data_IF_693999606297
#
_entry.id   IF_693999606297
#
_cell.length_a   1.000
_cell.length_b   1.000
_cell.length_c   1.000
_cell.angle_alpha   90.00
_cell.angle_beta   90.00
_cell.angle_gamma   90.00
#
_symmetry.space_group_name_H-M   'P 1'
#
loop_
_entity.id
_entity.type
_entity.pdbx_description
1 polymer ?
#
# COMPACT_ATOMS: atom_id res chain seq x y z
N UNK A 1 -20.33 28.61 16.53
CA UNK A 1 -19.73 27.12 17.16
C UNK A 1 -19.40 26.46 15.60
N UNK A 2 -17.88 26.42 15.44
CA UNK A 2 -17.71 25.39 14.75
C UNK A 2 -17.57 23.96 14.77
N UNK A 3 -18.97 23.53 14.21
CA UNK A 3 -18.91 21.82 14.41
C UNK A 3 -17.71 21.49 14.01
N UNK A 4 -17.14 21.12 14.93
CA UNK A 4 -15.34 20.15 14.25
C UNK A 4 -16.46 18.54 14.29
N UNK A 5 -16.51 18.41 12.76
CA UNK A 5 -16.84 17.32 11.99
C UNK A 5 -15.60 16.09 12.98
N UNK A 6 -16.39 14.97 13.57
CA UNK A 6 -15.37 14.15 14.10
C UNK A 6 -14.49 13.45 13.17
N UNK A 7 -13.01 13.85 13.08
CA UNK A 7 -12.33 13.30 12.15
C UNK A 7 -11.99 11.62 11.86
N UNK A 8 -13.05 11.02 11.52
CA UNK A 8 -13.28 9.96 11.22
C UNK A 8 -12.12 9.07 10.74
N UNK A 9 -11.10 8.40 11.28
CA UNK A 9 -9.82 7.67 11.29
C UNK A 9 -11.13 5.99 10.67
N UNK A 10 -10.69 5.70 9.40
CA UNK A 10 -10.92 4.30 9.48
C UNK A 10 -10.05 3.51 9.67
N UNK A 11 -10.05 2.03 10.14
CA UNK A 11 -9.33 1.05 9.66
C UNK A 11 -9.70 0.63 8.48
N UNK A 12 -8.28 0.83 7.52
CA UNK A 12 -8.38 0.61 6.22
C UNK A 12 -7.58 -0.65 5.57
N UNK A 13 -7.03 -1.35 6.81
CA UNK A 13 -6.28 -1.96 6.75
C UNK A 13 -7.14 -3.66 6.42
N UNK A 14 -6.29 -4.12 5.54
CA UNK A 14 -7.03 -5.97 4.83
C UNK A 14 -6.14 -7.02 4.54
N UNK A 15 -6.13 -7.93 5.94
CA UNK A 15 -5.32 -8.90 6.45
C UNK A 15 -6.22 -9.89 7.22
N UNK A 16 -5.69 -10.88 6.34
CA UNK A 16 -5.58 -12.48 6.60
C UNK A 16 -4.49 -12.98 7.66
N UNK A 17 -4.38 -13.52 8.93
CA UNK A 17 -3.64 -14.45 9.30
C UNK A 17 -4.17 -16.41 9.10
N UNK A 18 -3.43 -16.72 8.91
CA UNK A 18 -4.00 -18.64 9.37
C UNK A 18 -2.91 -19.38 9.84
N UNK A 19 -2.46 -20.17 10.43
CA UNK A 19 -2.05 -21.33 10.60
C UNK A 19 -2.35 -22.29 9.40
N UNK A 20 -1.18 -23.36 9.23
CA UNK A 20 -1.29 -24.58 8.99
C UNK A 20 -0.18 -25.12 9.31
N UNK A 21 -0.27 -26.68 9.05
CA UNK A 21 1.30 -27.79 9.01
C UNK A 21 2.19 -27.02 9.05
N UNK A 22 2.61 -26.32 8.11
CA UNK A 22 3.75 -25.33 7.62
C UNK A 22 4.12 -23.94 8.53
N UNK A 23 3.10 -23.71 9.21
CA UNK A 23 3.27 -22.71 10.33
C UNK A 23 2.64 -21.68 9.95
N UNK A 24 3.05 -20.33 10.20
CA UNK A 24 1.80 -19.11 10.42
C UNK A 24 2.19 -18.67 9.07
N UNK A 25 0.95 -18.24 8.20
CA UNK A 25 1.09 -17.11 6.83
C UNK A 25 0.33 -16.29 7.08
N UNK A 26 0.27 -14.65 6.11
CA UNK A 26 -0.72 -13.91 6.42
C UNK A 26 -0.74 -13.26 4.66
N UNK A 27 -1.70 -12.72 4.58
CA UNK A 27 -2.15 -12.15 3.35
C UNK A 27 -2.31 -10.90 3.16
N UNK A 28 -1.74 -9.72 2.91
CA UNK A 28 -2.41 -8.55 3.09
C UNK A 28 -2.38 -8.18 1.66
N UNK A 29 -3.47 -6.85 1.82
CA UNK A 29 -4.32 -7.02 0.21
C UNK A 29 -5.01 -5.53 0.39
N UNK A 30 -4.98 -5.40 -0.92
CA UNK A 30 -6.04 -4.13 -1.76
C UNK A 30 -7.44 -4.24 -1.50
N UNK A 31 -7.64 -5.61 -1.46
CA UNK A 31 -9.52 -6.46 -1.24
C UNK A 31 -10.14 -6.01 -0.18
N UNK A 32 -11.34 -5.43 -0.19
CA UNK A 32 -12.03 -5.29 0.88
C UNK A 32 -12.57 -6.92 0.91
N UNK A 33 -13.01 -7.43 2.48
CA UNK A 33 -14.13 -8.87 2.58
C UNK A 33 -15.24 -8.28 1.84
N UNK A 34 -15.53 -8.20 0.84
CA UNK A 34 -17.03 -8.18 0.03
C UNK A 34 -17.27 -8.54 -0.85
N UNK A 35 -18.20 -9.24 -1.79
CA UNK A 35 -18.56 -9.28 -2.97
C UNK A 35 -18.13 -8.14 -3.89
N UNK A 36 -18.67 -7.43 -3.55
CA UNK A 36 -18.47 -5.89 -4.74
C UNK A 36 -16.93 -5.66 -5.32
N UNK A 37 -15.79 -5.61 -4.02
CA UNK A 37 -14.46 -5.66 -4.13
C UNK A 37 -13.78 -6.98 -5.06
N UNK A 38 -14.74 -8.06 -5.30
CA UNK A 38 -13.80 -9.51 -6.13
C UNK A 38 -14.41 -9.11 -7.41
N UNK A 39 -14.83 -7.73 -7.92
CA UNK A 39 -14.98 -7.31 -9.32
C UNK A 39 -13.62 -6.32 -9.61
N UNK A 40 -13.49 -6.24 -8.56
CA UNK A 40 -12.28 -4.88 -8.70
C UNK A 40 -10.83 -5.54 -8.98
N UNK A 41 -10.13 -4.87 -9.32
CA UNK A 41 -8.18 -4.75 -9.78
C UNK A 41 -8.05 -4.68 -8.03
N UNK A 42 -8.15 -5.64 -7.62
CA UNK A 42 -7.02 -5.95 -6.28
C UNK A 42 -5.24 -6.40 -6.51
N UNK A 43 -5.13 -6.38 -5.91
CA UNK A 43 -3.29 -6.95 -5.34
C UNK A 43 -3.37 -7.25 -4.07
N UNK A 44 -2.49 -8.41 -3.53
CA UNK A 44 -2.28 -8.51 -2.02
C UNK A 44 -1.39 -9.51 -2.29
N UNK A 45 -0.01 -9.52 -1.11
CA UNK A 45 0.65 -10.41 -1.06
C UNK A 45 0.64 -11.45 0.04
N UNK A 46 1.12 -12.37 0.11
CA UNK A 46 1.16 -13.87 0.96
C UNK A 46 2.58 -14.36 1.54
N UNK A 47 2.84 -13.89 2.14
CA UNK A 47 4.05 -14.16 3.04
C UNK A 47 3.66 -15.46 4.41
N UNK A 48 5.19 -16.08 4.77
CA UNK A 48 5.22 -16.60 5.74
C UNK A 48 6.77 -16.19 6.70
N UNK A 49 6.74 -16.76 7.23
CA UNK A 49 8.38 -16.23 7.94
C UNK A 49 7.84 -15.07 9.54
N UNK A 50 9.55 -14.52 9.65
CA UNK A 50 9.62 -13.68 10.86
C UNK A 50 8.38 -12.32 10.69
N UNK A 51 8.13 -11.86 9.04
CA UNK A 51 7.38 -10.91 9.08
C UNK A 51 5.98 -11.29 9.63
N UNK A 52 5.17 -12.01 9.94
CA UNK A 52 4.12 -12.46 10.11
C UNK A 52 3.94 -11.87 11.78
N UNK A 53 5.42 -12.49 12.55
CA UNK A 53 4.88 -11.90 13.87
C UNK A 53 4.67 -10.29 13.96
N UNK A 54 5.49 -9.59 12.84
CA UNK A 54 5.20 -8.16 13.24
C UNK A 54 3.58 -7.62 12.93
N UNK A 55 3.21 -8.57 11.69
CA UNK A 55 2.00 -7.99 11.29
C UNK A 55 0.90 -8.44 12.70
N UNK A 56 1.05 -9.30 13.36
CA UNK A 56 0.04 -9.64 14.79
C UNK A 56 0.81 -9.11 16.01
N UNK A 57 1.41 -7.94 16.03
CA UNK A 57 1.84 -7.04 17.20
C UNK A 57 1.09 -6.09 16.64
N UNK A 58 1.02 -6.18 15.34
CA UNK A 58 0.29 -5.12 14.57
C UNK A 58 -1.31 -4.90 14.78
N UNK A 59 -1.92 -5.98 14.67
CA UNK A 59 -3.63 -6.47 14.99
C UNK A 59 -4.03 -6.22 16.35
N UNK A 60 -2.67 -6.40 17.18
CA UNK A 60 -3.00 -7.10 18.60
C UNK A 60 -3.25 -5.53 19.05
N UNK A 61 -2.21 -4.60 18.60
CA UNK A 61 -2.75 -2.88 19.01
C UNK A 61 -4.04 -2.54 18.46
N UNK A 62 -4.31 -3.30 17.15
CA UNK A 62 -5.80 -2.74 16.89
C UNK A 62 -6.87 -2.79 17.76
N UNK A 63 -6.58 -4.25 17.85
CA UNK A 63 -7.37 -5.37 19.00
C UNK A 63 -7.78 -4.32 20.21
N UNK A 64 -6.52 -4.39 21.05
CA UNK A 64 -6.93 -3.72 22.72
C UNK A 64 -7.19 -1.76 22.16
N UNK A 65 -6.75 -1.29 21.50
CA UNK A 65 -7.45 -0.06 21.33
C UNK A 65 -9.14 -0.01 20.68
N UNK A 66 -9.70 -1.16 20.27
CA UNK A 66 -11.32 -1.47 20.45
C UNK A 66 -11.78 -1.55 21.47
N UNK A 67 -10.88 -2.15 22.63
CA UNK A 67 -11.51 -2.99 23.76
C UNK A 67 -11.43 -4.24 23.57
N UNK A 68 -11.50 -5.11 22.99
CA UNK A 68 -11.53 -6.48 22.24
C UNK A 68 -9.66 -7.10 23.57
N UNK A 69 -10.41 -8.47 23.51
CA UNK A 69 -9.60 -9.42 24.33
C UNK A 69 -8.23 -9.67 23.39
N UNK A 70 -7.26 -9.42 23.75
CA UNK A 70 -6.00 -9.66 22.81
C UNK A 70 -5.18 -10.95 23.29
N UNK A 71 -6.03 -11.88 24.33
CA UNK A 71 -5.02 -13.26 24.64
C UNK A 71 -5.04 -14.37 23.78
N UNK A 72 -6.11 -14.59 22.62
CA UNK A 72 -5.80 -15.41 21.57
C UNK A 72 -4.73 -14.73 20.58
N UNK A 73 -4.30 -13.46 20.49
CA UNK A 73 -3.50 -12.80 19.50
C UNK A 73 -1.96 -13.27 20.49
N UNK A 74 -1.81 -13.12 21.40
CA UNK A 74 -0.84 -13.19 22.21
C UNK A 74 0.20 -14.40 22.47
N UNK A 75 -1.45 -15.53 22.75
CA UNK A 75 -1.04 -16.73 22.03
C UNK A 75 -0.27 -17.45 21.04
N UNK A 76 -0.96 -16.76 19.95
CA UNK A 76 -0.61 -16.91 18.46
C UNK A 76 1.18 -16.05 18.17
N UNK A 77 1.12 -15.22 18.81
CA UNK A 77 2.13 -14.90 18.74
C UNK A 77 3.13 -15.52 19.37
N UNK A 78 2.85 -16.16 20.91
CA UNK A 78 4.00 -16.69 21.52
C UNK A 78 3.96 -18.31 21.07
N UNK A 79 3.42 -18.72 20.05
CA UNK A 79 3.68 -19.99 19.83
C UNK A 79 4.20 -19.98 18.01
N UNK A 80 4.96 -18.72 17.45
CA UNK A 80 5.82 -18.39 16.25
C UNK A 80 7.27 -18.53 16.72
N UNK A 81 7.69 -19.75 15.62
CA UNK A 81 9.06 -20.10 15.78
C UNK A 81 9.40 -18.59 15.66
N UNK A 82 10.40 -19.19 17.10
CA UNK A 82 11.47 -18.12 17.03
C UNK A 82 12.46 -17.76 15.68
N UNK A 83 12.47 -16.67 15.09
CA UNK A 83 13.26 -16.78 14.07
C UNK A 83 14.47 -17.40 14.22
N UNK A 84 15.26 -18.21 13.23
CA UNK A 84 16.42 -19.09 13.70
C UNK A 84 17.53 -18.19 12.83
N UNK A 85 18.19 -17.38 13.85
CA UNK A 85 18.97 -16.39 13.69
C UNK A 85 20.30 -17.35 12.72
N UNK A 86 19.86 -16.83 11.41
CA UNK A 86 21.44 -17.37 10.53
C UNK A 86 20.77 -17.76 9.13
N UNK A 87 19.49 -17.54 8.29
CA UNK A 87 19.02 -16.80 7.16
C UNK A 87 19.14 -15.52 6.34
N UNK A 88 20.03 -15.18 6.11
CA UNK A 88 20.23 -13.66 5.17
C UNK A 88 19.30 -14.08 3.64
N UNK A 89 17.98 -14.23 4.02
CA UNK A 89 17.48 -14.06 3.31
C UNK A 89 18.15 -12.71 2.49
N UNK A 90 18.22 -12.53 1.10
CA UNK A 90 18.14 -11.47 0.15
C UNK A 90 17.27 -10.67 0.07
N UNK A 91 15.75 -11.28 -0.10
CA UNK A 91 14.55 -10.70 0.19
C UNK A 91 14.07 -10.91 1.34
N UNK A 92 13.28 -9.45 1.82
CA UNK A 92 13.02 -9.07 3.54
C UNK A 92 12.21 -8.84 3.33
N UNK A 93 10.74 -9.57 4.27
CA UNK A 93 9.56 -8.70 4.09
C UNK A 93 9.76 -7.46 5.36
N UNK A 94 9.52 -6.21 5.09
CA UNK A 94 8.92 -5.81 6.50
C UNK A 94 7.42 -4.87 6.59
N UNK A 95 7.29 -5.28 7.75
CA UNK A 95 5.33 -4.79 7.78
C UNK A 95 5.82 -3.39 7.86
N UNK A 96 4.86 -2.43 7.71
CA UNK A 96 4.86 -0.79 8.21
C UNK A 96 3.54 -0.46 7.84
N UNK A 97 3.54 0.35 9.28
CA UNK A 97 2.20 0.54 9.69
C UNK A 97 1.98 2.51 9.49
N UNK A 98 0.77 2.74 9.66
CA UNK A 98 0.24 4.32 10.02
C UNK A 98 1.20 4.83 8.94
N UNK A 99 2.01 6.02 9.75
CA UNK A 99 2.85 7.23 9.10
C UNK A 99 4.11 6.61 8.47
N UNK A 100 4.79 4.85 9.42
CA UNK A 100 5.61 3.95 8.33
C UNK A 100 5.34 3.86 7.09
N UNK A 101 4.34 3.84 6.67
CA UNK A 101 4.26 3.40 5.07
C UNK A 101 4.46 4.76 4.03
N UNK A 102 4.13 6.15 5.22
CA UNK A 102 4.24 7.28 4.22
C UNK A 102 6.06 7.63 4.31
N UNK A 103 6.64 7.10 5.46
CA UNK A 103 7.80 7.62 5.09
C UNK A 103 8.68 6.33 4.64
N UNK A 104 8.44 5.18 4.23
CA UNK A 104 8.36 4.34 3.34
C UNK A 104 8.89 4.76 1.98
N UNK A 105 7.53 5.03 1.69
CA UNK A 105 7.08 5.59 0.20
C UNK A 105 8.15 6.74 -0.04
N UNK A 106 8.54 7.66 0.77
CA UNK A 106 9.21 8.86 0.53
C UNK A 106 10.39 8.44 0.23
N UNK A 107 10.97 7.58 1.08
CA UNK A 107 12.26 6.83 0.93
C UNK A 107 12.99 6.13 0.10
N UNK A 108 11.88 5.25 -0.60
CA UNK A 108 11.97 4.26 -1.70
C UNK A 108 12.35 5.48 -2.99
N UNK A 109 10.96 6.79 -2.98
CA UNK A 109 11.46 7.97 -4.27
C UNK A 109 12.49 8.69 -4.44
N UNK A 110 12.71 8.74 -3.17
CA UNK A 110 13.97 9.80 -2.68
C UNK A 110 15.22 8.95 -2.65
N UNK A 111 15.09 8.14 -2.58
CA UNK A 111 16.49 7.50 -2.95
C UNK A 111 16.87 6.78 -4.61
N UNK A 112 16.04 6.78 -5.54
CA UNK A 112 15.71 6.73 -6.33
C UNK A 112 16.70 7.44 -7.36
N UNK A 113 17.57 6.77 -7.86
CA UNK A 113 18.66 7.66 -8.57
C UNK A 113 18.87 7.60 -10.53
N UNK A 114 19.17 8.33 -11.07
CA UNK A 114 18.75 8.36 -12.80
C UNK A 114 19.23 7.18 -13.48
N UNK A 115 18.48 6.15 -14.48
CA UNK A 115 18.39 5.03 -14.60
C UNK A 115 17.54 4.16 -13.93
N UNK A 116 16.97 4.29 -12.39
CA UNK A 116 16.14 3.58 -11.93
C UNK A 116 14.74 3.74 -12.33
N UNK A 117 13.93 3.14 -11.86
CA UNK A 117 12.05 3.00 -12.92
C UNK A 117 11.67 2.58 -11.46
N UNK A 118 10.16 4.03 -11.16
CA UNK A 118 9.59 4.09 -10.26
C UNK A 118 7.85 3.73 -11.22
N UNK A 119 7.65 2.50 -10.56
CA UNK A 119 6.40 1.93 -10.99
C UNK A 119 5.36 2.31 -10.06
N UNK A 120 3.84 3.10 -10.04
CA UNK A 120 3.17 3.13 -9.17
C UNK A 120 1.62 2.39 -10.18
N UNK A 121 0.95 1.81 -8.93
CA UNK A 121 -1.08 2.01 -9.01
C UNK A 121 -1.39 1.89 -8.19
N UNK A 122 -2.04 3.10 -8.25
CA UNK A 122 -2.80 3.35 -7.35
C UNK A 122 -4.44 3.75 -7.15
N UNK A 123 -5.30 3.58 -6.67
CA UNK A 123 -6.43 3.69 -6.81
C UNK A 123 -6.95 5.28 -6.39
N UNK A 124 -6.11 5.91 -4.85
CA UNK A 124 -6.36 7.54 -4.98
C UNK A 124 -4.60 7.71 -4.76
N UNK A 125 -4.56 8.81 -5.34
CA UNK A 125 -2.89 9.20 -5.39
C UNK A 125 -3.45 11.10 -5.38
N UNK A 126 -2.90 11.86 -3.96
CA UNK A 126 -3.23 12.90 -4.00
C UNK A 126 -2.29 13.67 -3.23
N UNK A 127 -1.57 13.02 -2.31
CA UNK A 127 -0.37 13.40 -1.52
C UNK A 127 0.58 14.54 -1.97
N UNK A 128 0.18 15.58 -1.41
CA UNK A 128 1.57 16.97 -2.02
C UNK A 128 2.57 16.29 -2.05
N UNK A 129 3.13 15.82 -0.79
CA UNK A 129 4.59 15.73 -0.59
C UNK A 129 5.08 15.10 -1.66
N UNK A 130 4.16 13.18 -1.61
CA UNK A 130 4.66 13.05 -3.06
C UNK A 130 4.28 13.15 -4.05
N UNK A 131 3.67 13.79 -4.58
CA UNK A 131 3.68 14.28 -6.01
C UNK A 131 4.70 15.15 -6.75
N UNK A 132 5.34 16.18 -5.49
CA UNK A 132 6.61 16.77 -5.24
C UNK A 132 7.57 15.63 -6.00
N UNK A 133 7.95 14.77 -4.44
CA UNK A 133 8.96 13.62 -4.74
C UNK A 133 9.20 13.11 -6.06
N UNK A 134 7.77 12.40 -6.43
CA UNK A 134 7.91 11.96 -7.68
C UNK A 134 8.56 13.18 -9.28
N UNK A 135 7.82 14.62 -8.93
CA UNK A 135 8.08 15.17 -10.10
C UNK A 135 9.63 15.43 -10.02
N UNK A 136 10.53 15.33 -8.50
CA UNK A 136 12.04 15.73 -8.45
C UNK A 136 13.00 14.48 -8.72
N UNK A 137 12.05 13.09 -8.59
CA UNK A 137 13.12 12.11 -9.23
C UNK A 137 13.19 12.12 -10.49
N UNK A 138 11.54 12.34 -11.57
CA UNK A 138 11.81 12.30 -12.61
C UNK A 138 13.22 13.22 -13.16
N UNK A 139 13.07 14.34 -12.45
CA UNK A 139 14.25 15.31 -12.79
C UNK A 139 15.41 14.55 -12.60
N UNK A 140 15.79 13.93 -11.92
CA UNK A 140 16.84 13.61 -12.10
C UNK A 140 16.92 12.39 -12.57
N UNK A 141 16.26 11.92 -13.76
CA UNK A 141 16.25 10.77 -14.51
C UNK A 141 15.96 9.71 -14.04
N UNK A 142 14.89 9.39 -13.56
CA UNK A 142 14.32 8.41 -12.77
C UNK A 142 12.94 8.18 -13.70
N UNK A 143 13.38 6.92 -14.44
CA UNK A 143 11.85 7.11 -15.08
C UNK A 143 10.62 6.63 -13.95
N UNK A 144 9.40 7.58 -14.42
CA UNK A 144 8.63 7.64 -13.52
C UNK A 144 7.57 6.99 -14.21
N UNK A 145 6.88 6.10 -13.88
CA UNK A 145 5.30 5.64 -14.57
C UNK A 145 4.48 5.32 -13.42
N UNK A 146 3.27 5.91 -14.09
CA UNK A 146 2.14 6.12 -13.08
C UNK A 146 0.73 5.40 -13.93
N UNK A 147 -0.03 4.27 -13.23
CA UNK A 147 -1.27 4.03 -13.43
C UNK A 147 -2.46 3.92 -12.38
N UNK A 148 -3.42 4.44 -12.84
CA UNK A 148 -4.39 5.95 -12.06
C UNK A 148 -5.88 4.74 -12.52
N UNK A 149 -6.55 4.66 -11.16
CA UNK A 149 -8.02 4.58 -11.37
C UNK A 149 -8.42 6.18 -11.91
N UNK A 150 -9.38 5.70 -13.11
CA UNK A 150 -10.27 7.12 -13.40
C UNK A 150 -10.96 7.71 -12.61
N UNK A 151 -11.09 6.96 -11.56
CA UNK A 151 -12.13 7.66 -10.38
C UNK A 151 -13.79 7.77 -10.81
N UNK A 152 -14.02 7.44 -12.34
CA UNK A 152 -15.15 7.69 -12.50
C UNK A 152 -16.50 7.18 -11.60
N UNK A 153 -16.40 6.09 -11.20
CA UNK A 153 -17.51 5.35 -10.41
C UNK A 153 -17.03 4.81 -8.79
N UNK A 154 -17.43 5.15 -8.05
CA UNK A 154 -17.79 4.53 -6.95
C UNK A 154 -19.12 4.43 -6.18
N UNK A 155 -19.66 3.12 -5.66
CA UNK A 155 -20.74 2.76 -4.95
C UNK A 155 -21.93 3.16 -5.87
N UNK A 156 -21.76 2.48 -7.39
CA UNK A 156 -22.61 3.25 -7.95
C UNK A 156 -23.43 4.57 -8.19
N UNK A 157 -22.01 5.43 -7.95
CA UNK A 157 -22.34 7.07 -8.34
C UNK A 157 -21.47 7.45 -9.16
N UNK A 158 -21.39 8.06 -10.48
CA UNK A 158 -20.53 8.66 -11.24
C UNK A 158 -19.80 9.87 -10.87
N UNK A 159 -18.63 9.50 -10.45
CA UNK A 159 -17.81 10.70 -9.85
C UNK A 159 -16.82 11.65 -11.09
N UNK A 160 -16.39 12.36 -10.56
CA UNK A 160 -15.53 13.44 -11.78
C UNK A 160 -14.21 13.03 -11.60
N UNK A 161 -13.69 11.92 -11.23
CA UNK A 161 -12.45 11.81 -11.63
C UNK A 161 -11.18 11.98 -10.44
N UNK A 162 -12.04 13.03 -9.72
CA UNK A 162 -11.23 13.52 -8.09
C UNK A 162 -11.14 12.31 -7.36
N UNK A 163 -9.88 12.10 -6.66
CA UNK A 163 -8.76 13.15 -6.61
C UNK A 163 -7.92 12.83 -7.81
N UNK A 164 -7.80 11.41 -9.00
CA UNK A 164 -6.59 11.22 -9.79
C UNK A 164 -6.35 12.57 -10.92
N UNK A 165 -7.55 12.81 -11.32
CA UNK A 165 -7.54 14.02 -12.79
C UNK A 165 -6.98 15.04 -12.42
N UNK A 166 -6.81 15.83 -11.22
CA UNK A 166 -6.07 16.80 -10.96
C UNK A 166 -4.41 16.29 -11.04
N UNK A 167 -4.43 15.31 -10.35
CA UNK A 167 -2.61 14.61 -9.77
C UNK A 167 -2.21 14.29 -11.18
N UNK A 168 -3.01 14.00 -12.01
CA UNK A 168 -2.59 13.33 -13.34
C UNK A 168 -2.18 14.35 -14.11
N UNK A 169 -2.95 15.42 -14.45
CA UNK A 169 -2.96 16.84 -15.13
C UNK A 169 -1.50 17.10 -14.97
N UNK A 170 -1.26 17.21 -13.33
CA UNK A 170 -0.18 18.15 -12.90
C UNK A 170 1.38 17.44 -12.98
N UNK A 171 0.84 16.09 -12.64
CA UNK A 171 2.33 15.19 -13.42
C UNK A 171 2.76 14.71 -14.97
N UNK A 172 1.78 15.09 -15.67
CA UNK A 172 1.87 14.96 -17.05
C UNK A 172 2.24 16.17 -17.81
N UNK A 173 1.92 17.54 -16.49
CA UNK A 173 2.79 18.62 -17.15
C UNK A 173 4.04 19.04 -16.88
N UNK A 174 4.58 18.08 -16.11
CA UNK A 174 5.92 17.85 -15.79
C UNK A 174 6.50 16.81 -16.30
N UNK A 175 5.94 15.91 -17.33
CA UNK A 175 6.70 14.94 -18.14
C UNK A 175 6.71 13.79 -18.08
N UNK A 176 5.82 13.55 -16.64
CA UNK A 176 5.54 12.08 -16.00
C UNK A 176 4.50 11.27 -16.87
N UNK A 177 4.55 10.06 -17.40
CA UNK A 177 4.03 9.12 -18.08
C UNK A 177 2.79 9.20 -17.46
N UNK A 178 1.52 9.55 -17.28
CA UNK A 178 0.45 8.44 -16.55
C UNK A 178 -0.80 8.24 -17.48
N UNK A 179 -1.15 7.05 -16.82
CA UNK A 179 -2.07 5.95 -17.56
C UNK A 179 -3.14 5.85 -17.26
N UNK A 180 -4.15 5.97 -17.89
CA UNK A 180 -5.61 5.46 -16.58
C UNK A 180 -5.62 4.03 -17.02
N UNK A 181 -6.54 3.20 -15.64
CA UNK A 181 -6.87 2.16 -15.77
C UNK A 181 -8.11 1.44 -17.38
N UNK A 182 -7.83 0.77 -17.68
CA UNK A 182 -9.04 0.51 -18.55
C UNK A 182 -9.97 -0.54 -17.58
N UNK A 183 -10.82 0.24 -17.30
CA UNK A 183 -12.12 -0.36 -16.23
C UNK A 183 -13.25 -0.21 -16.92
N UNK A 184 -14.66 -1.17 -16.84
CA UNK A 184 -15.61 -1.09 -17.43
C UNK A 184 -16.57 -1.56 -16.52
N UNK A 185 -16.89 -0.49 -15.19
CA UNK A 185 -17.59 -0.38 -14.18
C UNK A 185 -16.74 -0.77 -13.36
N UNK A 186 -16.11 -1.93 -12.85
CA UNK A 186 -15.01 -2.16 -11.77
C UNK A 186 -14.31 -0.99 -11.39
N UNK A 187 -13.18 -0.77 -10.24
CA UNK A 187 -12.24 -0.19 -9.87
C UNK A 187 -10.81 -0.84 -9.83
N UNK A 188 -10.07 0.21 -10.80
CA UNK A 188 -8.04 -0.62 -10.70
C UNK A 188 -8.02 -0.22 -8.96
N UNK A 189 -8.04 -1.19 -7.64
CA UNK A 189 -8.14 -0.96 -6.32
C UNK A 189 -6.70 -0.52 -6.39
N UNK A 190 -5.98 -1.22 -6.83
CA UNK A 190 -4.15 -1.14 -6.22
C UNK A 190 -3.69 -0.10 -5.62
N UNK A 191 -3.07 -0.49 -4.76
CA UNK A 191 -2.03 0.40 -4.09
C UNK A 191 -0.41 -0.04 -3.91
N UNK A 192 -0.04 0.24 -5.08
CA UNK A 192 1.59 -0.53 -4.92
C UNK A 192 2.73 0.78 -5.54
N UNK A 193 3.66 1.10 -5.46
CA UNK A 193 5.15 1.49 -5.40
C UNK A 193 6.09 0.13 -5.67
N UNK A 194 6.95 0.14 -6.83
CA UNK A 194 7.81 -0.42 -7.11
C UNK A 194 9.11 0.48 -7.56
N UNK A 195 9.76 0.14 -6.78
CA UNK A 195 11.23 0.57 -7.63
C UNK A 195 12.22 -0.82 -7.85
N UNK A 196 12.95 -0.53 -9.53
CA UNK A 196 14.10 -1.13 -9.90
C UNK A 196 15.05 -0.18 -9.95
N UNK A 197 16.30 -0.85 -9.57
CA UNK A 197 17.47 -0.16 -9.84
C UNK A 197 18.03 -0.88 -10.87
N UNK A 198 19.00 0.04 -11.60
CA UNK A 198 19.88 -0.77 -12.92
C UNK A 198 20.85 -1.97 -12.85
N UNK A 199 20.88 -2.63 -11.63
CA UNK A 199 21.30 -3.48 -11.33
C UNK A 199 20.50 -4.84 -11.08
N UNK A 200 19.25 -4.60 -10.66
CA UNK A 200 17.59 -5.21 -11.55
C UNK A 200 17.25 -5.49 -9.76
N UNK A 201 18.37 -4.62 -8.61
CA UNK A 201 16.98 -4.90 -7.18
C UNK A 201 15.58 -4.52 -7.34
N UNK A 202 15.08 -4.51 -6.56
CA UNK A 202 13.76 -4.20 -6.55
C UNK A 202 13.38 -4.22 -4.65
N UNK A 203 12.32 -3.08 -4.86
CA UNK A 203 11.84 -2.97 -3.47
C UNK A 203 10.29 -2.33 -3.76
N UNK A 204 9.41 -3.23 -3.14
CA UNK A 204 7.94 -3.49 -3.77
C UNK A 204 7.00 -2.51 -2.31
N UNK A 205 6.60 -1.35 -2.20
CA UNK A 205 5.85 -1.11 -1.11
C UNK A 205 4.05 -1.50 -1.16
N UNK A 206 3.23 -2.04 -0.73
CA UNK A 206 2.05 -2.80 -1.25
C UNK A 206 0.96 -2.88 -0.71
N UNK A 207 0.19 -2.63 -0.23
CA UNK A 207 -1.07 -3.06 0.79
C UNK A 207 -2.50 -1.91 0.81
N UNK A 208 -3.06 -1.44 1.80
CA UNK A 208 -4.54 -0.83 1.50
C UNK A 208 -4.45 0.39 1.32
N UNK A 209 -3.82 1.28 2.14
CA UNK A 209 -3.01 2.34 2.21
C UNK A 209 -3.39 3.24 0.75
N UNK A 210 -4.28 4.29 0.55
CA UNK A 210 -4.44 5.39 -0.52
C UNK A 210 -2.94 6.24 -0.41
N UNK A 211 -2.62 7.11 -1.19
CA UNK A 211 -1.39 8.15 -1.24
C UNK A 211 -2.33 8.98 -0.91
N UNK A 212 -3.23 9.14 -0.16
CA UNK A 212 -3.70 11.26 0.31
C UNK A 212 -3.21 11.36 1.61
N UNK A 213 -4.24 12.57 1.56
CA UNK A 213 -3.83 13.40 2.94
C UNK A 213 -4.57 12.79 4.15
#
# INVERSE_FOLDING_TARGET
SYLALPNFKANHRKVLITDNAEGFHALVTSANPHDGSSRHSNIGLRFGGPAVADLLLSERAVLAMSGADTEVVDEMISSLPQAAAGIASLDTIQVVTESAIRTTARDIIGTAKAGDRLDLAMFYLSHRTLLEELKEAHERGVEVRILLDANNDAFGMEKSGIPNRQSAMELNGAGITVRWCNTEGEQCHSKLLLRRDSHGNAQLLLGSANFTR
#
